data_IF_849365999128
#
_entry.id   IF_849365999128
#
_cell.length_a   1.000
_cell.length_b   1.000
_cell.length_c   1.000
_cell.angle_alpha   90.00
_cell.angle_beta   90.00
_cell.angle_gamma   90.00
#
_symmetry.space_group_name_H-M   'P 1'
#
loop_
_entity.id
_entity.type
_entity.pdbx_description
1 polymer ?
#
# COMPACT_ATOMS: atom_id res chain seq x y z
N UNK A 1 -63.41 5.37 -11.70
CA UNK A 1 -61.64 6.05 -11.95
C UNK A 1 -60.95 4.95 -11.05
N UNK A 2 -60.68 3.16 -11.55
CA UNK A 2 -59.78 2.35 -10.68
C UNK A 2 -58.50 2.92 -10.49
N UNK A 3 -58.30 3.66 -9.29
CA UNK A 3 -56.79 3.73 -8.55
C UNK A 3 -55.89 2.25 -8.80
N UNK A 4 -55.25 2.49 -9.86
CA UNK A 4 -54.10 1.14 -10.72
C UNK A 4 -53.03 1.48 -9.55
N UNK A 5 -52.87 0.77 -8.41
CA UNK A 5 -51.23 0.32 -7.76
C UNK A 5 -50.69 0.71 -8.35
N UNK A 6 -49.33 1.00 -8.10
CA UNK A 6 -48.02 1.04 -8.60
C UNK A 6 -47.20 0.16 -7.48
N UNK A 7 -46.90 -1.22 -7.96
CA UNK A 7 -46.12 -1.55 -7.06
C UNK A 7 -44.63 -1.60 -7.20
N UNK A 8 -44.05 -0.90 -6.08
CA UNK A 8 -42.33 -1.03 -6.32
C UNK A 8 -42.41 -2.35 -5.59
N UNK A 9 -42.03 -3.07 -6.46
CA UNK A 9 -41.50 -4.38 -6.96
C UNK A 9 -40.26 -3.80 -5.58
N UNK A 10 -40.39 -4.04 -4.46
CA UNK A 10 -38.78 -4.69 -3.43
C UNK A 10 -37.77 -5.34 -3.75
N UNK A 11 -37.34 -5.12 -4.17
CA UNK A 11 -35.62 -5.22 -4.64
C UNK A 11 -34.66 -4.95 -3.41
N UNK A 12 -34.74 -5.73 -2.61
CA UNK A 12 -33.93 -5.83 -1.14
C UNK A 12 -32.49 -6.37 -2.11
N UNK A 13 -31.93 -5.03 -2.35
CA UNK A 13 -30.53 -4.86 -2.72
C UNK A 13 -29.73 -5.15 -1.51
N UNK A 14 -29.20 -6.26 -1.60
CA UNK A 14 -27.91 -6.22 -0.91
C UNK A 14 -26.72 -5.44 -1.04
N UNK A 15 -26.52 -3.92 -1.18
CA UNK A 15 -25.39 -3.15 -0.88
C UNK A 15 -24.37 -4.11 -0.09
N UNK A 16 -23.55 -4.70 -0.77
CA UNK A 16 -22.23 -5.23 0.09
C UNK A 16 -21.79 -4.08 0.38
N UNK A 17 -21.96 -3.07 0.98
CA UNK A 17 -20.94 -2.20 1.77
C UNK A 17 -20.14 -2.89 2.48
N UNK A 18 -18.63 -2.51 1.79
CA UNK A 18 -17.64 -2.75 2.64
C UNK A 18 -17.75 -2.09 3.86
N UNK A 19 -18.09 -3.18 5.12
CA UNK A 19 -17.85 -1.88 6.21
C UNK A 19 -16.68 -1.69 6.79
N UNK A 20 -15.61 -1.53 6.31
CA UNK A 20 -14.24 -1.29 6.63
C UNK A 20 -14.29 0.16 5.68
N UNK A 21 -15.47 0.49 4.87
CA UNK A 21 -15.12 2.09 3.61
C UNK A 21 -14.75 3.47 4.74
N UNK A 22 -14.12 4.00 4.94
CA UNK A 22 -13.55 5.32 5.26
C UNK A 22 -12.28 4.86 6.43
N UNK A 23 -11.99 3.88 6.44
CA UNK A 23 -11.04 3.31 7.86
C UNK A 23 -9.54 3.26 7.62
N UNK A 24 -9.22 4.27 8.36
CA UNK A 24 -7.34 4.25 8.48
C UNK A 24 -6.60 2.77 8.55
N UNK A 25 -5.86 2.80 8.20
CA UNK A 25 -5.10 1.27 7.92
C UNK A 25 -3.22 1.67 7.71
N UNK A 26 -3.11 1.00 8.58
CA UNK A 26 -1.37 1.22 8.67
C UNK A 26 -0.40 -0.32 7.78
N UNK A 27 0.35 -0.39 7.62
CA UNK A 27 1.13 -1.58 7.19
C UNK A 27 2.32 -1.56 8.12
N UNK A 28 2.76 -2.09 8.87
CA UNK A 28 3.96 -1.74 9.72
C UNK A 28 4.81 -2.59 9.69
N UNK A 29 4.71 -4.12 9.10
CA UNK A 29 5.67 -5.29 9.00
C UNK A 29 6.09 -6.01 10.20
N UNK A 30 5.56 -5.42 11.18
CA UNK A 30 5.65 -5.94 12.63
C UNK A 30 5.32 -7.53 13.05
N UNK A 31 4.37 -7.77 11.96
CA UNK A 31 4.00 -9.22 12.47
C UNK A 31 4.80 -10.40 11.61
N UNK A 32 5.54 -9.74 10.86
CA UNK A 32 6.54 -10.42 9.65
C UNK A 32 8.10 -11.14 10.24
N UNK A 33 8.40 -12.50 10.19
CA UNK A 33 9.83 -12.54 10.58
C UNK A 33 10.81 -11.87 10.01
N UNK A 34 11.97 -11.51 10.19
CA UNK A 34 13.36 -10.94 9.32
C UNK A 34 13.60 -11.62 8.36
N UNK A 35 13.76 -12.06 7.15
CA UNK A 35 14.16 -12.50 6.52
C UNK A 35 13.30 -13.21 5.10
N UNK A 36 11.83 -12.75 5.90
CA UNK A 36 10.34 -13.36 4.85
C UNK A 36 10.58 -12.33 3.76
N UNK A 37 10.67 -13.23 2.78
CA UNK A 37 10.61 -12.86 1.04
C UNK A 37 8.54 -12.42 1.42
N UNK A 38 8.27 -10.87 0.28
CA UNK A 38 7.09 -10.12 1.10
C UNK A 38 6.45 -10.15 -0.33
N UNK A 39 5.30 -11.13 -0.85
CA UNK A 39 4.61 -11.31 -1.82
C UNK A 39 3.78 -10.48 -1.41
N UNK A 40 3.03 -10.12 -0.48
CA UNK A 40 1.60 -10.38 0.14
C UNK A 40 1.61 -9.28 1.63
N UNK A 41 1.36 -8.10 2.13
CA UNK A 41 0.81 -7.79 3.41
C UNK A 41 -0.66 -7.69 3.74
N UNK A 42 -0.51 -7.55 5.02
CA UNK A 42 -2.08 -7.16 5.45
C UNK A 42 -1.91 -5.91 6.08
N UNK A 43 -2.56 -4.98 6.70
CA UNK A 43 -2.48 -4.06 7.81
C UNK A 43 -2.74 -4.61 8.71
N UNK A 44 -2.30 -3.72 10.20
CA UNK A 44 -1.46 -4.24 11.26
C UNK A 44 -3.73 -4.09 12.22
N UNK A 45 -3.39 -4.56 13.70
CA UNK A 45 -4.68 -4.18 13.56
C UNK A 45 -4.92 -2.62 14.28
N UNK A 46 -6.39 -2.59 14.13
CA UNK A 46 -7.67 -3.31 14.76
C UNK A 46 -7.86 -4.22 13.55
N UNK A 47 -7.98 -3.82 12.59
CA UNK A 47 -8.41 -4.50 11.14
C UNK A 47 -7.51 -4.69 10.29
N UNK A 48 -7.47 -6.27 9.76
CA UNK A 48 -7.08 -6.93 8.76
C UNK A 48 -6.59 -6.64 7.61
N UNK A 49 -6.60 -5.35 6.64
CA UNK A 49 -7.17 -5.41 5.11
C UNK A 49 -5.92 -5.77 4.79
N UNK A 50 -6.29 -6.47 3.73
CA UNK A 50 -5.47 -7.22 2.38
C UNK A 50 -6.06 -8.40 2.23
N UNK A 51 -5.66 -8.99 1.12
CA UNK A 51 -4.23 -9.18 1.05
C UNK A 51 -3.53 -7.64 0.33
N UNK A 52 -2.64 -6.96 0.13
CA UNK A 52 -2.08 -6.08 -0.30
C UNK A 52 -0.14 -6.61 -1.23
N UNK A 53 -0.52 -6.83 -2.56
CA UNK A 53 0.53 -7.43 -3.17
C UNK A 53 1.49 -6.51 -3.13
N UNK A 54 2.54 -7.20 -2.37
CA UNK A 54 3.94 -6.48 -2.66
C UNK A 54 5.10 -7.29 -3.62
N UNK A 55 5.99 -6.68 -4.14
CA UNK A 55 6.91 -7.06 -5.32
C UNK A 55 8.44 -5.69 -5.00
N UNK A 56 9.13 -6.18 -4.85
CA UNK A 56 10.28 -5.47 -4.77
C UNK A 56 11.22 -5.93 -6.24
N UNK A 57 11.82 -5.15 -6.62
CA UNK A 57 12.31 -5.40 -8.37
C UNK A 57 14.03 -5.04 -7.87
N UNK A 58 14.70 -5.93 -8.38
CA UNK A 58 16.71 -5.99 -7.86
C UNK A 58 16.86 -6.61 -9.49
N UNK A 59 17.07 -5.12 -10.04
CA UNK A 59 17.73 -5.53 -11.64
C UNK A 59 18.90 -7.01 -12.02
N UNK A 60 19.31 -7.18 -10.54
CA UNK A 60 20.76 -8.45 -10.73
C UNK A 60 20.03 -9.14 -10.21
N UNK A 61 19.25 -9.39 -10.06
CA UNK A 61 18.27 -10.52 -9.20
C UNK A 61 16.57 -10.71 -10.10
N UNK A 62 16.69 -10.44 -11.64
CA UNK A 62 15.65 -10.41 -12.23
C UNK A 62 14.49 -11.54 -12.48
N UNK A 63 13.08 -11.49 -11.95
CA UNK A 63 12.79 -12.37 -11.81
C UNK A 63 11.98 -13.46 -10.52
N UNK A 64 13.06 -12.53 -9.51
CA UNK A 64 12.82 -12.82 -8.00
C UNK A 64 12.08 -11.79 -7.46
N UNK A 65 11.41 -11.85 -6.71
CA UNK A 65 10.77 -11.34 -5.48
C UNK A 65 11.80 -10.44 -4.59
N UNK A 66 12.41 -9.34 -4.54
CA UNK A 66 13.42 -8.61 -3.86
C UNK A 66 12.49 -7.89 -2.86
N UNK A 67 11.38 -7.73 -2.07
CA UNK A 67 10.76 -7.44 -1.29
C UNK A 67 11.40 -8.24 0.41
N UNK A 68 11.78 -8.23 1.13
CA UNK A 68 12.21 -8.58 1.90
C UNK A 68 12.34 -8.06 3.31
N UNK A 69 12.20 -8.33 4.54
CA UNK A 69 11.99 -8.01 5.87
C UNK A 69 13.30 -7.90 6.25
N UNK A 70 13.67 -6.65 6.96
CA UNK A 70 14.88 -6.47 7.90
C UNK A 70 14.48 -5.78 8.81
N UNK A 71 15.71 -6.63 10.11
CA UNK A 71 15.35 -6.23 11.54
C UNK A 71 16.45 -5.15 11.67
N UNK A 72 15.73 -3.80 11.46
CA UNK A 72 16.38 -2.43 12.29
C UNK A 72 17.01 -2.81 13.58
N UNK A 73 16.58 -3.00 14.41
CA UNK A 73 17.21 -3.23 15.27
C UNK A 73 18.59 -4.51 15.79
N UNK A 74 18.58 -5.32 15.13
CA UNK A 74 19.71 -5.87 14.44
C UNK A 74 20.49 -6.13 13.57
N UNK A 75 20.77 -5.63 12.78
CA UNK A 75 21.44 -5.45 11.43
C UNK A 75 22.36 -6.47 11.49
N UNK A 76 22.10 -7.56 10.71
CA UNK A 76 22.77 -9.18 10.75
C UNK A 76 23.84 -9.03 9.58
N UNK A 77 23.92 -7.79 9.00
CA UNK A 77 25.12 -7.50 8.33
C UNK A 77 25.02 -8.63 6.53
N UNK A 78 25.88 -8.39 5.44
CA UNK A 78 25.48 -8.26 4.31
C UNK A 78 25.82 -9.46 3.86
N UNK A 79 25.37 -10.55 2.82
CA UNK A 79 25.40 -11.87 2.28
C UNK A 79 26.58 -11.92 0.97
N UNK A 80 26.39 -10.67 0.48
CA UNK A 80 27.30 -10.02 -0.23
C UNK A 80 28.93 -9.51 0.01
N UNK A 81 29.15 -9.21 1.08
CA UNK A 81 30.29 -8.93 1.93
C UNK A 81 30.72 -7.77 2.37
N UNK A 82 29.87 -6.49 2.40
CA UNK A 82 29.91 -4.92 2.75
C UNK A 82 30.23 -5.18 4.10
N UNK A 83 29.33 -5.72 4.83
CA UNK A 83 29.86 -5.26 6.47
C UNK A 83 28.12 -5.50 7.08
N UNK A 84 28.25 -5.16 8.52
CA UNK A 84 26.98 -4.63 8.60
C UNK A 84 25.90 -3.60 8.36
N UNK A 85 25.00 -3.47 7.78
CA UNK A 85 23.77 -2.17 7.38
C UNK A 85 22.99 -1.63 8.34
N UNK A 86 23.90 -0.70 8.84
CA UNK A 86 24.08 0.34 10.04
C UNK A 86 23.39 1.27 10.04
N UNK A 87 23.50 1.84 8.79
CA UNK A 87 22.37 3.09 7.92
C UNK A 87 20.75 2.76 8.25
N UNK A 88 20.57 1.42 8.10
CA UNK A 88 19.04 1.26 8.61
C UNK A 88 18.86 0.90 9.62
N UNK A 89 20.29 0.96 10.97
CA UNK A 89 19.76 0.53 12.43
C UNK A 89 18.84 1.58 13.11
N UNK A 90 17.83 1.06 13.82
CA UNK A 90 17.07 1.88 14.70
C UNK A 90 16.96 1.37 15.92
N UNK A 91 16.92 2.29 17.17
CA UNK A 91 17.66 3.86 16.65
C UNK A 91 19.11 4.18 16.73
N UNK A 92 18.92 5.39 16.31
CA UNK A 92 20.39 5.86 16.60
C UNK A 92 21.26 5.57 17.62
N UNK A 93 22.96 5.41 17.18
CA UNK A 93 23.40 5.12 18.52
C UNK A 93 23.60 6.14 19.34
N UNK A 94 23.16 7.27 19.08
CA UNK A 94 22.92 8.82 19.91
C UNK A 94 22.08 8.66 20.78
N UNK A 95 21.17 7.58 20.47
CA UNK A 95 19.88 7.16 21.13
C UNK A 95 20.24 5.69 22.09
N UNK A 96 20.96 4.76 21.63
CA UNK A 96 21.51 3.58 22.44
C UNK A 96 21.06 3.09 21.55
N UNK A 97 20.80 2.85 20.05
CA UNK A 97 20.40 1.97 19.17
C UNK A 97 21.31 1.24 18.23
N UNK A 98 21.64 0.54 17.09
CA UNK A 98 22.52 0.23 16.47
C UNK A 98 23.10 1.27 14.92
N UNK A 99 21.97 2.00 14.77
CA UNK A 99 21.79 2.56 13.81
C UNK A 99 23.06 3.74 13.81
N UNK A 100 23.98 4.19 12.60
CA UNK A 100 24.88 5.03 12.50
C UNK A 100 24.68 5.32 11.22
N UNK A 101 25.04 6.76 10.94
CA UNK A 101 24.81 7.99 10.15
C UNK A 101 24.78 9.51 10.70
N UNK A 102 24.89 10.09 9.48
CA UNK A 102 25.48 12.13 10.64
C UNK A 102 23.90 12.05 10.42
N UNK A 103 22.81 11.73 9.90
CA UNK A 103 21.07 12.07 10.00
C UNK A 103 20.61 11.70 10.94
N UNK A 104 21.01 10.83 12.31
CA UNK A 104 20.59 9.74 13.25
C UNK A 104 20.04 10.63 13.99
N UNK A 105 19.78 11.95 13.90
CA UNK A 105 19.28 12.91 14.79
C UNK A 105 17.50 13.37 15.13
N UNK A 106 16.76 12.58 13.82
CA UNK A 106 15.85 12.12 13.73
C UNK A 106 15.02 10.56 13.82
N UNK A 107 16.43 9.84 13.83
CA UNK A 107 16.08 8.48 14.36
C UNK A 107 15.94 7.87 16.34
N UNK A 108 15.22 8.39 16.31
CA UNK A 108 14.89 8.54 18.29
C UNK A 108 14.47 6.61 18.69
N UNK A 109 13.65 6.52 17.84
CA UNK A 109 13.03 4.93 18.39
C UNK A 109 12.94 4.52 17.61
N UNK A 110 13.21 2.87 18.22
CA UNK A 110 13.06 1.70 17.34
C UNK A 110 11.71 1.44 16.33
N UNK A 111 12.26 1.15 15.17
CA UNK A 111 11.59 1.26 14.00
C UNK A 111 10.78 -0.35 13.74
N UNK A 112 11.43 -1.12 13.88
CA UNK A 112 11.48 -3.17 14.09
C UNK A 112 12.15 -3.08 12.98
N UNK A 113 10.78 -3.97 11.69
CA UNK A 113 10.86 -5.06 10.73
C UNK A 113 10.67 -3.52 9.89
N UNK A 114 11.85 -3.82 8.95
CA UNK A 114 11.62 -2.68 7.77
C UNK A 114 11.32 -3.42 6.65
N UNK A 115 11.22 -2.64 5.60
CA UNK A 115 10.38 -3.32 4.20
C UNK A 115 11.50 -3.16 3.29
N UNK A 116 12.71 -3.82 2.80
CA UNK A 116 13.91 -3.42 1.78
C UNK A 116 13.79 -4.22 0.62
N UNK A 117 14.39 -3.54 -0.43
CA UNK A 117 14.92 -4.21 -2.03
C UNK A 117 16.15 -4.82 -1.63
N UNK A 118 15.77 -6.48 -1.18
CA UNK A 118 16.89 -7.31 -0.78
C UNK A 118 17.99 -7.15 -2.08
N UNK A 119 19.42 -7.05 -1.90
CA UNK A 119 20.32 -7.49 -2.96
C UNK A 119 21.05 -8.82 -3.60
N UNK A 120 21.12 -9.05 -4.72
CA UNK A 120 20.76 -10.04 -5.63
C UNK A 120 21.29 -11.22 -4.87
N UNK A 121 22.80 -11.51 -3.89
CA UNK A 121 23.23 -12.61 -3.67
C UNK A 121 22.49 -13.23 -2.42
N UNK A 122 21.62 -12.71 -1.64
CA UNK A 122 20.74 -13.34 -0.60
C UNK A 122 19.38 -14.01 -1.20
N UNK A 123 19.02 -13.97 -2.61
CA UNK A 123 17.89 -14.23 -3.02
C UNK A 123 18.13 -15.53 -3.94
N UNK A 124 16.73 -16.13 -3.78
CA UNK A 124 16.80 -16.98 -4.25
C UNK A 124 16.27 -18.89 -3.98
N UNK A 125 16.13 -18.46 -2.31
CA UNK A 125 15.91 -19.48 -1.15
C UNK A 125 14.63 -18.95 -0.73
N UNK A 126 13.70 -19.83 0.05
CA UNK A 126 12.29 -19.84 0.68
C UNK A 126 12.28 -18.26 1.55
N UNK A 127 13.97 -17.78 1.95
CA UNK A 127 13.72 -16.49 3.01
C UNK A 127 15.06 -16.23 2.88
N UNK A 128 15.79 -14.98 3.47
CA UNK A 128 16.85 -14.72 3.46
C UNK A 128 17.34 -14.39 4.86
N UNK A 129 18.68 -15.06 5.07
CA UNK A 129 19.05 -15.23 6.67
C UNK A 129 19.93 -14.08 6.78
N UNK A 130 20.36 -12.91 5.83
CA UNK A 130 20.88 -11.90 5.94
C UNK A 130 20.64 -10.94 5.19
N UNK A 131 19.36 -10.11 5.87
CA UNK A 131 18.88 -8.96 4.43
C UNK A 131 19.41 -8.03 4.53
N UNK A 132 19.72 -7.27 3.37
CA UNK A 132 20.66 -6.23 2.80
C UNK A 132 19.77 -5.74 2.04
N UNK A 133 19.82 -4.45 2.04
CA UNK A 133 19.20 -3.23 0.88
C UNK A 133 20.34 -3.21 -0.30
N UNK A 134 19.20 -2.90 -1.35
CA UNK A 134 20.06 -3.08 -2.35
C UNK A 134 20.44 -1.48 -2.47
N UNK A 135 21.62 -0.86 -2.48
CA UNK A 135 22.27 0.15 -2.85
C UNK A 135 22.45 0.84 -4.66
N UNK A 136 21.42 0.84 -4.96
CA UNK A 136 21.33 1.33 -6.77
C UNK A 136 19.77 1.86 -6.73
N UNK A 137 19.74 2.85 -7.86
CA UNK A 137 18.51 3.77 -8.27
C UNK A 137 17.47 2.66 -9.23
N UNK A 138 18.12 2.03 -9.53
CA UNK A 138 17.01 1.03 -10.11
C UNK A 138 16.05 -0.14 -9.63
N UNK A 139 15.86 0.02 -7.93
CA UNK A 139 15.36 -0.64 -6.91
C UNK A 139 14.15 -0.41 -6.52
N UNK A 140 13.01 -0.18 -7.76
CA UNK A 140 11.60 0.01 -7.08
C UNK A 140 10.88 -1.13 -5.98
N UNK A 141 10.21 -0.23 -4.97
CA UNK A 141 9.03 -1.75 -4.17
C UNK A 141 7.43 -1.32 -4.90
N UNK A 142 7.36 -1.90 -5.32
CA UNK A 142 5.88 -1.77 -6.03
C UNK A 142 4.67 -2.56 -4.69
N UNK A 143 3.14 -1.42 -4.56
CA UNK A 143 2.28 -2.46 -3.52
C UNK A 143 1.10 -1.86 -4.51
N UNK A 144 0.18 -3.62 -4.56
CA UNK A 144 -0.86 -3.74 -5.50
C UNK A 144 -2.37 -3.76 -4.42
N UNK A 145 -3.06 -3.06 -4.83
CA UNK A 145 -4.09 -3.12 -3.87
C UNK A 145 -5.50 -3.79 -4.38
N UNK A 146 -4.96 -3.92 -5.42
CA UNK A 146 -6.31 -4.67 -6.55
C UNK A 146 -6.91 -5.83 -5.86
N UNK A 147 -6.54 -6.47 -5.03
CA UNK A 147 -7.88 -7.19 -4.40
C UNK A 147 -8.67 -6.73 -3.11
N UNK A 148 -8.23 -5.44 -2.77
CA UNK A 148 -9.04 -4.54 -1.52
C UNK A 148 -9.93 -3.59 -2.40
N UNK A 149 -9.86 -3.39 -3.62
CA UNK A 149 -10.43 -2.26 -4.37
C UNK A 149 -9.32 -0.89 -4.11
N UNK A 150 -9.56 0.57 -5.01
CA UNK A 150 -8.46 1.49 -4.43
C UNK A 150 -9.16 2.16 -3.02
N UNK A 151 -7.45 2.65 -3.21
CA UNK A 151 -7.47 3.21 -1.73
C UNK A 151 -7.18 4.70 -2.14
N UNK A 152 -7.07 5.41 -0.64
CA UNK A 152 -6.89 7.00 -0.32
C UNK A 152 -5.42 6.49 0.37
N UNK A 153 -4.31 6.98 -0.58
CA UNK A 153 -2.78 7.21 0.24
C UNK A 153 -2.53 8.35 0.92
N UNK A 154 -2.12 8.17 2.16
CA UNK A 154 -2.12 9.15 3.08
C UNK A 154 -0.25 9.70 3.37
N UNK A 155 0.21 8.49 3.77
CA UNK A 155 1.68 9.11 4.23
C UNK A 155 2.52 7.75 4.20
N UNK A 156 3.80 7.57 3.95
CA UNK A 156 4.96 6.84 4.15
C UNK A 156 5.65 7.01 5.28
N UNK A 157 6.14 6.07 5.45
CA UNK A 157 7.66 6.32 6.69
C UNK A 157 8.28 5.58 6.22
N UNK A 158 9.45 5.88 6.08
CA UNK A 158 10.69 5.61 5.53
C UNK A 158 12.27 5.77 6.96
N UNK A 159 13.25 5.75 5.76
CA UNK A 159 14.49 5.66 6.50
C UNK A 159 15.77 5.70 5.55
N UNK A 160 16.72 6.68 5.95
CA UNK A 160 18.16 6.58 5.00
C UNK A 160 17.83 7.39 2.90
N UNK A 161 17.49 8.47 3.31
CA UNK A 161 16.80 8.82 2.10
C UNK A 161 17.77 9.72 2.14
N UNK A 162 18.74 10.02 1.30
CA UNK A 162 20.10 10.70 1.10
C UNK A 162 20.22 11.59 0.08
N UNK A 163 21.15 12.80 -0.08
CA UNK A 163 21.47 13.73 -0.92
C UNK A 163 22.26 12.90 -2.07
N UNK A 164 23.51 12.32 -1.57
CA UNK A 164 24.55 11.93 -1.95
C UNK A 164 23.72 11.12 -3.45
N UNK A 165 22.70 10.27 -3.32
CA UNK A 165 21.77 9.29 -3.84
C UNK A 165 20.95 9.78 -5.34
N UNK A 166 20.19 8.76 -5.95
CA UNK A 166 18.98 9.25 -6.84
C UNK A 166 17.51 9.72 -5.65
N UNK A 167 17.33 10.86 -6.33
CA UNK A 167 16.25 11.50 -5.50
C UNK A 167 15.10 10.23 -4.74
N UNK A 168 14.33 9.89 -3.96
CA UNK A 168 13.26 9.09 -3.89
C UNK A 168 12.09 9.49 -4.05
N UNK A 169 11.25 8.83 -4.59
CA UNK A 169 10.21 9.17 -5.60
C UNK A 169 9.24 8.16 -5.16
N UNK A 170 7.70 8.36 -5.30
CA UNK A 170 6.55 8.08 -5.14
C UNK A 170 6.01 8.28 -5.86
N UNK A 171 5.75 7.01 -6.79
CA UNK A 171 4.53 7.27 -8.30
C UNK A 171 3.16 6.32 -7.62
N UNK A 172 1.79 7.18 -7.94
CA UNK A 172 0.54 6.30 -7.24
C UNK A 172 -0.20 6.31 -9.06
N UNK A 173 -0.28 5.05 -8.91
CA UNK A 173 -1.11 4.81 -10.29
C UNK A 173 -2.92 4.72 -9.59
N UNK A 174 -3.70 4.90 -10.46
CA UNK A 174 -5.22 4.18 -11.23
C UNK A 174 -5.59 3.00 -11.42
N UNK A 175 -6.59 2.51 -11.41
CA UNK A 175 -6.46 0.64 -12.09
C UNK A 175 -6.09 0.77 -13.57
N UNK A 176 -6.38 1.85 -14.73
CA UNK A 176 -6.24 1.73 -15.49
C UNK A 176 -4.52 1.76 -16.07
N UNK A 177 -4.32 2.01 -14.92
CA UNK A 177 -2.15 2.33 -14.79
C UNK A 177 -2.04 4.03 -15.03
N UNK A 178 -3.09 4.91 -15.29
CA UNK A 178 -2.70 6.44 -15.28
C UNK A 178 -1.63 6.77 -13.99
N UNK A 179 -1.43 7.67 -14.14
CA UNK A 179 -0.40 8.03 -13.00
C UNK A 179 -1.35 8.99 -12.64
N UNK A 180 -1.80 9.50 -11.15
CA UNK A 180 -2.73 9.97 -10.64
C UNK A 180 -1.57 10.97 -9.82
N UNK A 181 0.06 10.77 -9.00
CA UNK A 181 0.71 11.54 -8.57
C UNK A 181 1.89 11.02 -8.70
N UNK A 182 2.79 12.18 -8.46
CA UNK A 182 3.90 11.69 -8.42
C UNK A 182 4.95 13.10 -7.31
N UNK A 183 5.87 12.02 -6.31
CA UNK A 183 6.78 12.74 -5.45
C UNK A 183 7.53 12.33 -5.59
N UNK A 184 8.63 13.58 -4.70
CA UNK A 184 10.08 13.91 -4.58
C UNK A 184 9.51 13.72 -3.03
N UNK A 185 10.38 12.75 -2.19
CA UNK A 185 10.45 12.46 -0.90
C UNK A 185 11.69 13.58 -0.17
N UNK A 186 11.50 14.01 0.85
CA UNK A 186 12.33 14.85 1.31
C UNK A 186 13.78 14.31 1.69
N UNK A 187 14.58 14.85 1.86
CA UNK A 187 16.18 14.07 1.87
C UNK A 187 16.36 14.12 3.20
N UNK A 188 16.78 13.30 4.17
CA UNK A 188 16.70 12.98 6.11
C UNK A 188 18.32 12.96 5.86
N UNK A 189 18.99 12.22 5.15
CA UNK A 189 20.55 11.69 5.14
C UNK A 189 20.99 10.34 5.75
N UNK A 190 21.81 10.16 6.05
CA UNK A 190 22.35 8.92 6.02
C UNK A 190 21.42 8.40 7.71
N UNK A 191 20.96 7.23 7.72
CA UNK A 191 20.24 6.99 8.98
C UNK A 191 19.16 7.98 9.11
N UNK A 192 19.17 8.72 8.55
CA UNK A 192 17.64 9.59 8.84
C UNK A 192 16.43 9.16 8.77
N UNK A 193 15.52 9.37 9.20
CA UNK A 193 14.04 8.98 9.40
C UNK A 193 13.10 9.91 9.26
N UNK A 194 12.56 9.56 7.84
CA UNK A 194 10.61 10.29 7.71
C UNK A 194 10.02 10.07 7.83
N UNK A 195 9.23 10.24 8.86
CA UNK A 195 7.92 10.28 9.73
C UNK A 195 6.74 11.10 8.68
N UNK A 196 5.40 10.41 8.20
CA UNK A 196 4.25 10.65 7.74
C UNK A 196 4.33 11.91 6.27
N UNK A 197 5.16 10.89 5.33
CA UNK A 197 5.63 11.39 4.26
C UNK A 197 4.53 12.55 3.24
N UNK A 198 4.50 13.79 3.00
CA UNK A 198 3.24 14.22 2.07
C UNK A 198 2.97 13.70 0.99
N UNK A 199 2.23 12.53 0.91
CA UNK A 199 1.59 11.90 0.00
C UNK A 199 0.44 11.94 -0.63
N UNK A 200 -0.30 12.38 0.46
CA UNK A 200 -1.94 12.94 0.29
C UNK A 200 -2.86 13.42 1.20
N UNK A 201 -3.84 13.54 1.46
CA UNK A 201 -4.67 12.16 0.96
C UNK A 201 -4.56 12.02 -0.36
N UNK A 202 -4.16 10.97 -1.20
CA UNK A 202 -4.86 10.82 -2.55
C UNK A 202 -5.57 10.16 -3.25
N UNK A 203 -6.62 9.41 -3.26
CA UNK A 203 -7.55 9.13 -3.77
C UNK A 203 -7.57 8.12 -4.92
N UNK A 204 -8.07 6.69 -4.89
CA UNK A 204 -8.58 6.11 -6.26
C UNK A 204 -7.40 5.22 -6.63
N UNK A 205 -6.18 5.21 -5.82
CA UNK A 205 -4.53 4.66 -5.85
C UNK A 205 -5.67 2.77 -6.19
N UNK A 206 -4.85 2.38 -6.98
CA UNK A 206 -4.57 0.95 -7.03
C UNK A 206 -3.62 -0.23 -6.99
N UNK A 207 -2.52 1.08 -7.94
CA UNK A 207 -1.26 0.57 -7.51
C UNK A 207 -0.19 2.06 -7.77
N UNK A 208 0.84 1.58 -6.31
CA UNK A 208 1.86 2.02 -5.69
C UNK A 208 3.05 1.57 -5.79
N UNK A 209 4.77 2.70 -6.57
CA UNK A 209 5.72 2.12 -6.54
C UNK A 209 6.61 3.80 -5.96
N UNK A 210 7.35 3.23 -5.31
CA UNK A 210 8.44 3.28 -4.63
C UNK A 210 9.79 3.40 -5.09
N UNK A 211 10.52 3.82 -4.82
CA UNK A 211 12.02 4.23 -5.63
C UNK A 211 12.66 4.97 -4.38
N UNK A 212 13.53 4.32 -3.72
CA UNK A 212 14.30 5.00 -2.89
C UNK A 212 15.68 5.56 -3.62
N UNK A 213 16.22 5.12 -4.64
CA UNK A 213 17.21 5.90 -5.42
C UNK A 213 18.59 5.54 -5.17
N UNK A 214 18.41 4.80 -3.94
CA UNK A 214 20.21 3.71 -2.91
C UNK A 214 19.62 2.89 -1.82
N UNK A 215 20.42 2.97 -1.04
CA UNK A 215 19.88 2.63 0.43
C UNK A 215 18.74 3.03 1.00
N UNK A 216 17.96 2.17 1.74
CA UNK A 216 17.24 3.15 2.49
C UNK A 216 15.95 1.83 2.53
N UNK A 217 14.73 1.84 3.24
CA UNK A 217 14.10 1.04 3.68
C UNK A 217 12.40 1.78 4.37
N UNK A 218 11.43 0.78 4.18
CA UNK A 218 10.07 1.48 4.31
C UNK A 218 10.13 1.08 5.61
N UNK A 219 9.20 1.76 6.80
CA UNK A 219 8.57 1.69 7.86
C UNK A 219 7.50 1.21 8.00
N UNK A 220 6.59 2.22 7.63
CA UNK A 220 4.89 2.24 7.77
C UNK A 220 4.38 2.61 6.33
N UNK A 221 3.03 2.24 6.57
CA UNK A 221 1.99 2.94 5.03
C UNK A 221 0.73 3.10 5.10
N UNK A 222 0.46 4.75 5.53
CA UNK A 222 -0.62 4.58 5.88
C UNK A 222 -2.11 5.05 5.04
N UNK A 223 -3.44 4.67 4.86
CA UNK A 223 -4.03 4.57 3.79
C UNK A 223 -5.29 4.38 4.44
N UNK A 224 -6.20 4.32 3.52
CA UNK A 224 -7.99 4.61 3.83
C UNK A 224 -8.39 3.78 2.80
N UNK A 225 -9.20 2.96 3.53
CA UNK A 225 -9.71 1.83 2.12
C UNK A 225 -11.21 2.79 2.16
N UNK A 226 -11.53 2.57 0.27
CA UNK A 226 -12.64 3.71 0.20
C UNK A 226 -13.51 3.21 0.01
N UNK A 227 -14.83 3.96 -0.02
CA UNK A 227 -16.27 2.80 -0.25
C UNK A 227 -16.60 2.61 -1.31
N UNK A 228 -16.45 1.41 -1.86
CA UNK A 228 -16.88 0.51 -2.76
C UNK A 228 -18.26 1.11 -4.04
N UNK A 229 -17.60 1.72 -4.64
CA UNK A 229 -18.52 2.76 -5.72
C UNK A 229 -19.70 1.87 -6.55
N UNK A 230 -20.75 1.66 -6.00
CA UNK A 230 -21.71 0.92 -6.08
C UNK A 230 -22.49 1.62 -7.12
N UNK A 231 -22.87 1.05 -8.41
CA UNK A 231 -24.37 2.17 -9.56
C UNK A 231 -25.46 1.26 -9.02
N UNK A 232 -26.76 2.26 -8.87
CA UNK A 232 -27.70 1.94 -8.65
C UNK A 232 -28.45 1.44 -10.82
N UNK A 233 -29.08 0.12 -10.52
CA UNK A 233 -29.64 0.55 -11.80
C UNK A 233 -30.55 1.52 -12.37
N UNK A 234 -30.85 2.19 -13.79
CA UNK A 234 -31.56 3.48 -14.37
C UNK A 234 -33.15 3.12 -14.61
N UNK A 235 -33.27 2.02 -14.13
CA UNK A 235 -34.49 1.83 -15.52
C UNK A 235 -35.70 1.39 -13.91
N UNK A 236 -36.88 1.70 -14.09
CA UNK A 236 -37.96 1.67 -13.36
C UNK A 236 -39.14 1.52 -14.85
N UNK A 237 -40.18 0.51 -14.44
CA UNK A 237 -40.71 0.14 -15.34
C UNK A 237 -42.26 -0.20 -14.77
N UNK A 238 -42.93 -0.44 -15.67
CA UNK A 238 -44.57 -0.81 -14.97
C UNK A 238 -44.85 -2.19 -15.55
N UNK A 239 -44.72 -2.81 -14.59
CA UNK A 239 -45.12 -4.48 -14.49
C UNK A 239 -46.30 -4.00 -14.48
N UNK A 240 -47.13 -4.96 -15.77
CA UNK A 240 -48.35 -5.30 -15.87
C UNK A 240 -49.13 -6.06 -15.60
N UNK A 241 -47.58 -7.44 -15.62
CA UNK A 241 -48.13 -8.76 -15.35
C UNK A 241 -48.40 -9.68 -13.76
N UNK A 242 -47.71 -7.88 -13.26
CA UNK A 242 -47.50 -8.33 -11.46
C UNK A 242 -46.30 -8.93 -11.24
N UNK A 243 -45.79 -9.74 -11.86
CA UNK A 243 -44.58 -10.62 -11.88
C UNK A 243 -42.98 -10.17 -11.17
N UNK A 244 -42.88 -9.26 -10.95
CA UNK A 244 -41.62 -8.32 -10.15
C UNK A 244 -40.78 -8.98 -10.94
N UNK A 245 -40.80 -9.30 -12.61
CA UNK A 245 -39.65 -9.28 -13.21
C UNK A 245 -39.58 -8.29 -14.26
N UNK A 246 -38.72 -7.80 -15.09
CA UNK A 246 -38.43 -6.83 -15.72
C UNK A 246 -38.65 -7.51 -17.15
N UNK A 247 -39.59 -7.56 -17.96
CA UNK A 247 -40.08 -8.04 -19.13
C UNK A 247 -39.32 -7.28 -20.31
N UNK A 248 -39.63 -7.84 -22.09
CA UNK A 248 -38.91 -7.07 -22.55
C UNK A 248 -39.98 -6.28 -23.26
N UNK A 249 -41.51 -6.56 -22.54
CA UNK A 249 -42.41 -5.22 -23.57
C UNK A 249 -42.85 -4.68 -22.03
N UNK A 250 -42.18 -4.48 -21.10
CA UNK A 250 -42.37 -3.61 -19.76
C UNK A 250 -42.39 -2.37 -20.47
N UNK A 251 -43.24 -1.06 -19.96
CA UNK A 251 -43.04 0.13 -20.52
C UNK A 251 -42.21 0.85 -19.17
N UNK A 252 -41.56 1.51 -19.92
CA UNK A 252 -40.45 2.50 -18.77
C UNK A 252 -41.69 3.77 -18.44
N UNK A 253 -41.24 3.67 -17.22
CA UNK A 253 -41.55 4.53 -16.21
C UNK A 253 -40.85 6.07 -16.60
N UNK A 254 -40.87 7.48 -17.03
CA UNK A 254 -40.35 8.21 -16.84
C UNK A 254 -40.49 9.11 -15.29
N UNK A 255 -39.48 10.18 -15.43
CA UNK A 255 -39.69 11.06 -14.07
C UNK A 255 -39.73 11.07 -12.79
N UNK A 256 -39.35 9.14 -12.55
CA UNK A 256 -39.63 8.77 -11.35
C UNK A 256 -38.23 9.28 -10.19
N UNK A 257 -38.68 9.80 -9.19
CA UNK A 257 -38.01 10.24 -8.39
C UNK A 257 -37.45 9.20 -7.44
N UNK A 258 -36.50 8.29 -7.31
CA UNK A 258 -35.75 7.98 -6.93
C UNK A 258 -35.14 8.60 -5.56
N UNK A 259 -35.45 8.52 -4.32
CA UNK A 259 -34.96 9.14 -3.26
C UNK A 259 -34.24 7.55 -1.83
N UNK A 260 -32.95 8.01 -2.02
CA UNK A 260 -32.08 7.42 -1.56
C UNK A 260 -31.82 7.73 0.27
N UNK A 261 -31.87 7.09 1.11
CA UNK A 261 -32.12 7.48 2.54
C UNK A 261 -31.32 6.61 3.53
#
# INVERSE_FOLDING_TARGET
MKMTTAAIGGLLLALTLNPLAGRAATVDFEDLAPGTIVSEVFSSAPESIGPIGVFGVNPQAAGLNAAVIFDSAAPNGDPCGGGLDLDLGTPNEAFGGPGVGDAGASNTEALGNLLIVNEACGLGGASVDRPNDADNPDSPISFDFSAIGPVTINSLSLIDVEAAEAPATVELFDAGGGLLADFVLPQTGDNGVIRNSPLGPTPDVTFMVVTLGGSGAIDELDFDLEPPVCSLGDFVFLDENEDGIQDPLDLAIADVKLNLT
#
